data_IF_468087269356
#
_entry.id   IF_468087269356
#
_cell.length_a   1.000
_cell.length_b   1.000
_cell.length_c   1.000
_cell.angle_alpha   90.00
_cell.angle_beta   90.00
_cell.angle_gamma   90.00
#
_symmetry.space_group_name_H-M   'P 1'
#
loop_
_entity.id
_entity.type
_entity.pdbx_description
1 polymer ?
#
# COMPACT_ATOMS: atom_id res chain seq x y z
N UNK A 1 -6.15 12.80 18.40
CA UNK A 1 -6.35 11.59 17.97
C UNK A 1 -7.02 11.02 16.44
N UNK A 2 -6.14 11.11 15.60
CA UNK A 2 -6.30 11.71 13.83
C UNK A 2 -5.46 10.06 13.78
N UNK A 3 -6.13 9.60 12.25
CA UNK A 3 -6.09 8.39 11.70
C UNK A 3 -4.62 9.22 10.93
N UNK A 4 -3.75 7.77 11.18
CA UNK A 4 -2.54 8.18 9.49
C UNK A 4 -2.41 7.59 8.71
N UNK A 5 -2.81 8.39 7.29
CA UNK A 5 -3.11 7.83 6.36
C UNK A 5 -2.09 8.10 5.39
N UNK A 6 -1.88 6.70 3.97
CA UNK A 6 -1.24 7.36 3.25
C UNK A 6 -1.51 6.04 2.08
N UNK A 7 -0.44 6.67 0.94
CA UNK A 7 -0.81 5.80 -0.07
C UNK A 7 0.26 4.67 -0.64
N UNK A 8 -0.02 3.28 -1.20
CA UNK A 8 0.57 2.55 -1.73
C UNK A 8 1.28 2.80 -2.92
N UNK A 9 2.29 2.85 -3.25
CA UNK A 9 2.54 3.49 -4.52
C UNK A 9 3.43 2.03 -5.22
N UNK A 10 3.62 1.64 -6.23
CA UNK A 10 4.52 0.90 -7.11
C UNK A 10 5.96 1.32 -7.26
N UNK A 11 6.22 2.73 -7.25
CA UNK A 11 7.51 2.93 -7.21
C UNK A 11 8.12 4.28 -6.17
N UNK A 12 6.79 4.04 -4.95
CA UNK A 12 7.77 5.34 -3.54
C UNK A 12 7.14 4.02 -2.93
N UNK A 13 7.01 3.10 -2.17
CA UNK A 13 6.04 2.43 -1.17
C UNK A 13 5.06 3.13 -0.76
N UNK A 14 4.76 2.70 0.66
CA UNK A 14 3.80 3.77 1.34
C UNK A 14 4.46 5.06 1.85
N UNK A 15 3.68 6.04 1.52
CA UNK A 15 4.47 7.62 1.67
C UNK A 15 2.91 8.12 2.50
N UNK A 16 3.21 8.79 3.29
CA UNK A 16 1.77 9.41 4.33
C UNK A 16 1.53 10.84 3.42
N UNK A 17 0.72 11.57 3.95
CA UNK A 17 0.32 12.54 3.72
C UNK A 17 0.57 14.10 3.20
N UNK A 18 1.72 14.05 4.27
CA UNK A 18 2.61 15.09 4.36
C UNK A 18 3.74 15.00 3.16
N UNK A 19 3.94 13.81 2.91
CA UNK A 19 5.22 13.69 1.68
C UNK A 19 4.68 14.32 0.50
N UNK A 20 5.45 14.83 -0.23
CA UNK A 20 5.50 15.18 -1.74
C UNK A 20 5.98 14.43 -2.60
N UNK A 21 5.92 13.77 -3.13
CA UNK A 21 6.34 12.93 -4.21
C UNK A 21 6.72 13.68 -5.74
N UNK A 22 7.50 13.46 -6.68
CA UNK A 22 7.44 13.76 -7.53
C UNK A 22 6.30 12.99 -8.80
N UNK A 23 5.74 13.85 -9.87
CA UNK A 23 4.58 13.16 -10.92
C UNK A 23 5.55 12.05 -11.77
N UNK A 24 5.27 10.86 -11.43
CA UNK A 24 5.46 9.74 -12.36
C UNK A 24 4.77 8.79 -13.32
N UNK A 25 5.46 8.08 -13.75
CA UNK A 25 4.40 7.71 -14.85
C UNK A 25 5.04 6.12 -14.94
N UNK A 26 4.80 4.73 -14.00
CA UNK A 26 4.97 3.60 -14.22
C UNK A 26 3.67 2.89 -14.27
N UNK A 27 3.70 1.92 -14.92
CA UNK A 27 2.60 0.80 -15.18
C UNK A 27 2.79 -0.18 -13.95
N UNK A 28 2.00 -0.50 -13.23
CA UNK A 28 2.48 -1.70 -12.18
C UNK A 28 3.06 -2.77 -13.22
N UNK A 29 2.37 -3.27 -14.32
CA UNK A 29 2.99 -4.44 -14.83
C UNK A 29 4.42 -4.94 -15.58
N UNK A 30 5.11 -3.21 -15.06
CA UNK A 30 6.78 -3.06 -16.02
C UNK A 30 7.55 -3.31 -14.43
N UNK A 31 6.72 -3.80 -13.42
CA UNK A 31 7.31 -3.38 -12.20
C UNK A 31 8.12 -5.23 -12.15
N UNK A 32 9.22 -5.14 -12.27
CA UNK A 32 10.05 -6.42 -11.94
C UNK A 32 10.10 -7.41 -10.16
N UNK A 33 10.23 -8.30 -10.37
CA UNK A 33 10.64 -8.94 -9.16
C UNK A 33 10.97 -8.55 -8.09
N UNK A 34 12.17 -7.95 -8.42
CA UNK A 34 13.30 -7.47 -7.67
C UNK A 34 12.63 -6.40 -6.99
N UNK A 35 11.95 -5.18 -8.05
CA UNK A 35 11.23 -4.25 -7.19
C UNK A 35 10.51 -4.29 -6.52
N UNK A 36 9.60 -5.57 -7.08
CA UNK A 36 8.09 -5.71 -5.71
C UNK A 36 9.12 -6.03 -4.75
N UNK A 37 10.21 -7.01 -4.50
CA UNK A 37 10.90 -7.43 -3.46
C UNK A 37 11.46 -6.15 -2.03
N UNK A 38 11.90 -4.99 -3.10
CA UNK A 38 12.25 -4.17 -2.82
C UNK A 38 11.03 -3.21 -2.03
N UNK A 39 10.07 -2.99 -2.22
CA UNK A 39 8.68 -2.62 -2.58
C UNK A 39 8.28 -3.37 -1.25
N UNK A 40 7.90 -4.02 -1.20
CA UNK A 40 7.61 -5.06 0.27
C UNK A 40 8.43 -4.51 1.49
N UNK A 41 9.71 -5.06 1.27
CA UNK A 41 10.47 -4.35 2.66
C UNK A 41 10.40 -2.84 2.91
N UNK A 42 10.35 -2.08 1.75
CA UNK A 42 9.38 -0.85 2.33
C UNK A 42 8.45 -0.90 3.18
N UNK A 43 7.35 -0.97 2.51
CA UNK A 43 6.03 -1.53 3.01
C UNK A 43 6.38 -1.96 4.46
N UNK A 44 7.09 -3.06 4.70
CA UNK A 44 6.78 -4.06 6.54
C UNK A 44 7.71 -2.94 7.11
N UNK A 45 8.88 -2.59 6.47
CA UNK A 45 9.15 -1.23 7.66
C UNK A 45 8.28 -0.28 7.80
N UNK A 46 7.77 0.74 7.08
CA UNK A 46 7.07 1.74 7.30
C UNK A 46 5.80 1.48 8.13
N UNK A 47 5.69 0.13 7.91
CA UNK A 47 4.16 -0.15 8.66
C UNK A 47 4.02 -0.96 9.94
N UNK A 48 5.17 -1.66 10.07
CA UNK A 48 5.42 -2.99 11.09
C UNK A 48 5.25 -1.92 12.55
N UNK A 49 5.32 -0.43 12.81
CA UNK A 49 4.63 0.05 14.20
C UNK A 49 3.49 -0.03 14.27
N UNK A 50 2.48 -0.28 13.04
CA UNK A 50 1.03 -0.60 13.33
C UNK A 50 0.74 -1.78 13.85
N UNK A 51 -0.17 -1.99 14.41
CA UNK A 51 -1.07 -3.32 15.06
C UNK A 51 -2.12 -3.66 14.18
N UNK A 52 -2.90 -2.83 13.74
CA UNK A 52 -3.52 -3.16 12.47
C UNK A 52 -3.63 -1.64 11.27
N UNK A 53 -3.89 -2.41 9.65
CA UNK A 53 -3.73 -1.32 8.95
C UNK A 53 -4.64 -1.86 7.99
N UNK A 54 -5.15 -0.50 7.69
CA UNK A 54 -7.06 -0.66 6.76
C UNK A 54 -6.32 -0.24 4.98
N UNK A 55 -6.76 -0.92 4.64
CA UNK A 55 -6.74 -0.67 3.40
C UNK A 55 -7.99 -0.43 2.38
N UNK A 56 -7.99 0.74 1.55
CA UNK A 56 -9.12 1.06 1.00
C UNK A 56 -9.02 0.43 -0.21
N UNK A 57 -9.88 -0.19 -0.85
CA UNK A 57 -9.23 -0.85 -2.46
C UNK A 57 -10.50 -0.49 -3.02
N UNK A 58 -10.96 0.18 -4.21
CA UNK A 58 -11.20 0.47 -5.51
C UNK A 58 -11.97 -0.85 -6.45
N UNK A 59 -12.40 -1.03 -6.01
CA UNK A 59 -12.55 -2.74 -7.19
C UNK A 59 -12.07 -2.58 -8.91
N UNK A 60 -12.44 -1.41 -9.39
CA UNK A 60 -12.79 -1.05 -10.59
C UNK A 60 -11.26 -0.71 -10.99
N UNK A 61 -10.54 -0.32 -9.85
CA UNK A 61 -8.97 0.40 -10.11
C UNK A 61 -8.03 -0.67 -9.57
N UNK A 62 -8.76 -1.86 -9.10
CA UNK A 62 -7.41 -2.54 -8.21
C UNK A 62 -6.73 -3.39 -8.71
N UNK A 63 -5.30 -2.81 -9.34
CA UNK A 63 -4.31 -3.39 -9.70
C UNK A 63 -3.83 -4.91 -9.41
N UNK A 64 -3.57 -6.33 -9.71
CA UNK A 64 -3.02 -7.62 -9.23
C UNK A 64 -2.04 -7.40 -8.27
N UNK A 65 -1.05 -6.14 -9.26
CA UNK A 65 0.31 -5.91 -8.45
C UNK A 65 0.04 -5.80 -6.88
N UNK A 66 -1.04 -5.08 -6.48
CA UNK A 66 -1.00 -4.55 -4.80
C UNK A 66 -1.44 -5.74 -4.64
N UNK A 67 -2.33 -6.71 -4.72
CA UNK A 67 -3.22 -7.70 -4.55
C UNK A 67 -1.81 -8.41 -4.23
N UNK A 68 -0.94 -8.73 -4.89
CA UNK A 68 0.91 -9.66 -4.26
C UNK A 68 1.15 -8.90 -3.25
N UNK A 69 1.77 -7.90 -3.16
CA UNK A 69 2.07 -7.24 -2.24
C UNK A 69 1.61 -7.28 -0.73
N UNK A 70 0.20 -6.87 -1.34
CA UNK A 70 -0.77 -7.49 0.59
C UNK A 70 -0.81 -8.55 1.17
N UNK A 71 -0.25 -9.71 -0.06
CA UNK A 71 -0.42 -11.41 0.33
C UNK A 71 1.27 -11.64 0.57
N UNK A 72 2.05 -10.99 0.31
CA UNK A 72 3.69 -11.40 0.38
C UNK A 72 4.30 -10.97 1.46
N UNK A 73 3.74 -9.22 2.14
CA UNK A 73 4.25 -8.80 3.55
C UNK A 73 4.22 -9.55 4.22
N UNK A 74 5.16 -9.13 5.48
CA UNK A 74 5.28 -10.05 6.25
C UNK A 74 4.16 -9.75 7.21
N UNK A 75 3.64 -8.16 7.22
CA UNK A 75 2.32 -7.83 7.81
C UNK A 75 1.03 -8.45 7.59
N UNK A 76 0.74 -9.14 6.30
CA UNK A 76 -0.13 -9.69 5.80
C UNK A 76 -1.65 -10.48 7.21
N UNK A 77 -1.30 -10.58 7.96
CA UNK A 77 -2.02 -10.83 9.16
C UNK A 77 -2.62 -9.49 10.11
N UNK A 78 -1.99 -8.54 9.78
CA UNK A 78 -2.72 -7.06 10.82
C UNK A 78 -2.99 -6.20 9.31
N UNK A 79 -2.79 -6.71 8.07
CA UNK A 79 -4.12 -6.42 6.85
C UNK A 79 -5.83 -6.52 6.93
N UNK A 80 -6.34 -5.52 7.09
CA UNK A 80 -8.12 -5.37 6.79
C UNK A 80 -7.98 -4.70 5.50
N UNK A 81 -8.88 -4.78 4.79
CA UNK A 81 -9.08 -4.20 3.45
C UNK A 81 -10.67 -3.78 3.45
N UNK A 82 -11.16 -2.85 3.17
CA UNK A 82 -12.41 -2.60 2.41
C UNK A 82 -12.74 -1.98 1.72
N UNK A 83 -14.15 -1.54 1.09
CA UNK A 83 -14.64 -1.15 -0.65
C UNK A 83 -15.52 -0.09 -0.37
N UNK A 84 -16.06 0.17 0.07
CA UNK A 84 -17.08 1.31 0.91
C UNK A 84 -16.60 2.33 1.89
N UNK A 85 -15.72 3.55 1.50
CA UNK A 85 -15.75 4.56 2.18
C UNK A 85 -16.43 5.18 3.17
N UNK A 86 -17.89 4.26 3.16
CA UNK A 86 -18.72 4.43 4.17
C UNK A 86 -18.57 4.58 5.24
N UNK A 87 -17.37 3.33 5.35
CA UNK A 87 -17.57 2.57 6.70
C UNK A 87 -16.32 3.22 7.45
N UNK A 88 -15.87 4.12 7.31
CA UNK A 88 -14.88 5.23 7.64
C UNK A 88 -15.71 6.29 7.94
N UNK A 89 -16.48 6.02 9.47
CA UNK A 89 -17.02 7.43 10.05
C UNK A 89 -16.57 7.26 11.18
#
# INVERSE_FOLDING_TARGET
MGVSWGVLSDLYDVFGSDQHQAWYEQHPDTVTQYEEDSIIQAFDRALSEYDEIWFYIRPESFHLFYGRVLKRTALADRIRTFEDIELIK
#
